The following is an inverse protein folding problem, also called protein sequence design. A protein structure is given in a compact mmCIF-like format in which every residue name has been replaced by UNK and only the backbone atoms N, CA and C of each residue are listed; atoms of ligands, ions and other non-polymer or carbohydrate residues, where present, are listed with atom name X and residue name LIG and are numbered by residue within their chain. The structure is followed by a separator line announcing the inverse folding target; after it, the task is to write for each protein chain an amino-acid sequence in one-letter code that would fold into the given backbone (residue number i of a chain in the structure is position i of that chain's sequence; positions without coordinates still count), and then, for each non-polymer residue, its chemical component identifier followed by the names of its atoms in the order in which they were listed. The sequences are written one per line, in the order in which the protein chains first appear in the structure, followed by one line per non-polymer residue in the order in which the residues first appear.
data_IF_465475184209
#
_entry.id   IF_465475184209
#
_cell.length_a   1.000
_cell.length_b   1.000
_cell.length_c   1.000
_cell.angle_alpha   90.00
_cell.angle_beta   90.00
_cell.angle_gamma   90.00
#
_symmetry.space_group_name_H-M   'P 1'
#
loop_
_entity.id
_entity.type
_entity.pdbx_description
1 polymer ?
#
# COMPACT_ATOMS: atom_id res chain seq x y z
N UNK A 1 -3.73 18.95 9.54
CA UNK A 1 -3.49 17.85 8.84
C UNK A 1 -4.74 16.84 8.10
N UNK A 2 -5.59 16.28 8.98
CA UNK A 2 -6.43 15.65 8.44
C UNK A 2 -7.48 16.45 7.62
N UNK A 3 -7.40 17.29 7.55
CA UNK A 3 -8.09 18.26 6.29
C UNK A 3 -7.52 18.17 4.82
N UNK A 4 -6.21 18.18 4.47
CA UNK A 4 -5.02 18.45 3.85
C UNK A 4 -5.65 16.94 2.91
N UNK A 5 -5.65 15.65 3.97
CA UNK A 5 -5.46 14.03 3.72
C UNK A 5 -7.16 13.77 3.58
N UNK A 6 -7.80 14.58 3.86
CA UNK A 6 -9.40 14.46 3.00
C UNK A 6 -9.63 15.33 1.89
N UNK A 7 -8.69 16.03 1.31
CA UNK A 7 -9.35 16.45 0.55
C UNK A 7 -8.12 16.17 -0.85
N UNK A 8 -7.42 15.40 -0.37
CA UNK A 8 -6.33 14.45 -1.53
C UNK A 8 -7.20 13.14 -1.61
N UNK A 9 -8.03 12.40 -0.66
CA UNK A 9 -8.46 11.44 -0.71
C UNK A 9 -10.00 11.96 -1.47
N UNK A 10 -10.33 12.64 -1.35
CA UNK A 10 -11.42 13.37 -2.66
C UNK A 10 -11.37 13.66 -3.57
N UNK A 11 -10.20 13.80 -3.82
CA UNK A 11 -9.87 14.10 -5.60
C UNK A 11 -9.30 12.93 -5.87
N UNK A 12 -8.57 11.59 -5.26
CA UNK A 12 -8.35 10.60 -6.01
C UNK A 12 -9.89 9.76 -6.16
N UNK A 13 -10.74 9.73 -4.81
CA UNK A 13 -12.21 9.23 -5.42
C UNK A 13 -12.91 10.26 -6.49
N UNK A 14 -12.39 11.19 -6.62
CA UNK A 14 -13.20 12.20 -7.69
C UNK A 14 -12.47 11.60 -9.29
N UNK A 15 -11.51 11.41 -9.53
CA UNK A 15 -10.27 11.12 -10.58
C UNK A 15 -11.06 9.91 -10.71
N UNK A 16 -10.93 8.84 -9.58
CA UNK A 16 -11.48 7.23 -10.21
C UNK A 16 -13.43 7.44 -10.51
N UNK A 17 -13.86 8.31 -10.32
CA UNK A 17 -15.09 8.24 -10.50
C UNK A 17 -15.47 8.93 -11.93
N UNK A 18 -14.71 9.93 -12.12
CA UNK A 18 -14.43 10.60 -13.51
C UNK A 18 -13.80 9.43 -14.59
N UNK A 19 -13.23 8.42 -14.20
CA UNK A 19 -12.58 7.20 -14.92
C UNK A 19 -13.70 6.62 -15.44
N UNK A 20 -14.77 6.28 -14.21
CA UNK A 20 -15.35 5.51 -14.26
C UNK A 20 -16.37 5.92 -15.66
N UNK A 21 -17.10 7.43 -15.24
CA UNK A 21 -17.82 7.89 -16.33
C UNK A 21 -17.11 8.11 -17.79
N UNK A 22 -15.89 8.16 -17.65
CA UNK A 22 -15.54 7.97 -19.08
C UNK A 22 -15.66 6.83 -19.74
N UNK A 23 -15.34 5.81 -19.28
CA UNK A 23 -15.46 4.29 -20.21
C UNK A 23 -16.85 4.13 -20.17
N UNK A 24 -17.86 4.34 -19.56
CA UNK A 24 -19.50 4.47 -19.35
C UNK A 24 -19.89 4.50 -20.78
N UNK A 25 -19.93 5.89 -20.54
CA UNK A 25 -19.81 7.19 -21.54
C UNK A 25 -19.10 6.86 -22.77
N UNK A 26 -17.83 6.31 -23.23
CA UNK A 26 -17.64 4.86 -24.39
C UNK A 26 -16.29 6.62 -24.91
N UNK A 27 -16.19 7.48 -24.24
CA UNK A 27 -15.33 8.54 -24.64
C UNK A 27 -13.93 8.19 -24.27
N UNK A 28 -12.86 8.62 -25.32
CA UNK A 28 -11.38 8.27 -25.15
C UNK A 28 -11.10 8.42 -23.82
N UNK A 29 -10.08 7.57 -23.38
CA UNK A 29 -9.73 7.66 -21.68
C UNK A 29 -8.76 9.08 -21.47
N UNK A 30 -8.87 10.11 -21.03
CA UNK A 30 -8.58 11.10 -20.42
C UNK A 30 -7.62 11.05 -19.57
N UNK A 31 -5.81 10.65 -19.96
CA UNK A 31 -4.96 10.72 -19.35
C UNK A 31 -4.59 11.67 -18.75
N UNK A 32 -4.86 12.73 -19.82
CA UNK A 32 -3.77 14.04 -18.96
C UNK A 32 -4.93 14.64 -17.65
N UNK A 33 -6.06 14.52 -18.08
CA UNK A 33 -7.15 14.85 -16.51
C UNK A 33 -6.47 13.35 -15.35
N UNK A 34 -6.43 12.76 -15.85
CA UNK A 34 -6.61 11.86 -14.76
C UNK A 34 -5.22 11.94 -13.87
N UNK A 35 -3.84 12.34 -15.08
CA UNK A 35 -2.56 12.25 -14.43
C UNK A 35 -2.45 13.22 -13.23
N UNK A 36 -2.95 14.38 -14.13
CA UNK A 36 -3.08 16.09 -13.22
C UNK A 36 -4.06 15.84 -11.71
N UNK A 37 -4.89 15.16 -11.89
CA UNK A 37 -5.84 15.09 -10.66
C UNK A 37 -5.06 13.94 -9.34
N UNK A 38 -4.48 13.02 -10.27
CA UNK A 38 -3.44 12.50 -9.43
C UNK A 38 -2.51 13.32 -8.88
N UNK A 39 -1.52 13.93 -9.39
CA UNK A 39 -1.07 14.99 -9.01
C UNK A 39 -1.52 16.01 -7.74
N UNK A 40 -2.34 16.31 -8.07
CA UNK A 40 -3.41 17.22 -7.22
C UNK A 40 -3.56 16.62 -5.74
N UNK A 41 -3.79 15.36 -6.00
CA UNK A 41 -3.98 14.75 -4.68
C UNK A 41 -2.76 14.09 -3.87
N UNK A 42 -1.77 14.29 -4.48
CA UNK A 42 -0.30 13.01 -3.83
C UNK A 42 -0.30 14.33 -3.56
N UNK A 43 -0.42 15.87 -4.04
CA UNK A 43 0.61 17.08 -3.38
C UNK A 43 -0.66 17.28 -2.00
N UNK A 44 -1.21 17.28 -1.85
CA UNK A 44 -2.48 17.46 -0.71
C UNK A 44 -2.06 16.43 0.25
N UNK A 45 -2.11 15.28 -0.39
CA UNK A 45 -1.41 13.87 0.94
C UNK A 45 -0.46 14.56 1.61
N UNK A 46 0.90 14.43 0.28
CA UNK A 46 1.96 14.77 0.97
C UNK A 46 2.38 15.92 1.99
N UNK A 47 1.31 17.34 1.80
CA UNK A 47 1.12 18.16 2.60
C UNK A 47 0.62 17.35 4.01
N UNK A 48 -0.59 16.82 3.98
CA UNK A 48 -1.30 16.35 5.19
C UNK A 48 0.08 15.01 6.08
N UNK A 49 0.50 14.69 5.08
CA UNK A 49 1.85 13.52 5.99
C UNK A 49 2.80 14.73 6.78
N UNK A 50 3.14 15.29 5.78
CA UNK A 50 3.90 16.22 6.89
C UNK A 50 3.79 16.90 7.34
N UNK A 51 2.23 17.99 7.79
CA UNK A 51 1.60 18.27 8.69
C UNK A 51 1.75 17.25 9.50
N UNK A 52 0.77 16.47 9.61
CA UNK A 52 1.08 15.16 10.63
C UNK A 52 2.57 14.76 11.24
N UNK A 53 3.28 14.43 10.73
CA UNK A 53 4.86 14.73 11.30
C UNK A 53 5.29 15.80 11.93
N UNK A 54 4.74 16.79 11.66
CA UNK A 54 5.48 17.49 12.40
C UNK A 54 4.80 17.93 14.11
N UNK A 55 3.59 17.64 14.03
CA UNK A 55 2.41 17.34 15.07
C UNK A 55 2.93 16.21 15.69
N UNK A 56 3.22 15.09 15.34
CA UNK A 56 3.96 13.86 16.15
C UNK A 56 5.53 14.15 16.28
N UNK A 57 6.08 14.76 15.78
CA UNK A 57 7.86 15.37 15.88
C UNK A 57 8.35 13.55 15.46
N UNK A 58 8.04 13.05 14.45
CA UNK A 58 8.25 11.58 13.55
C UNK A 58 7.64 11.39 12.25
N UNK A 59 7.85 10.04 12.11
CA UNK A 59 6.95 9.53 10.73
C UNK A 59 5.88 9.16 11.07
N UNK A 60 4.68 9.89 10.53
CA UNK A 60 3.44 9.64 10.93
C UNK A 60 2.62 7.92 10.12
N UNK A 61 3.30 6.71 10.85
CA UNK A 61 3.23 5.35 10.87
C UNK A 61 2.75 4.86 12.49
N UNK A 62 2.00 5.77 13.31
CA UNK A 62 1.68 5.00 14.37
C UNK A 62 0.69 4.11 14.49
N UNK A 63 -0.11 4.40 14.12
CA UNK A 63 -1.50 4.19 13.90
C UNK A 63 -2.02 3.80 11.94
N UNK A 64 -3.58 2.62 12.27
CA UNK A 64 -3.73 2.29 10.94
C UNK A 64 -4.72 3.79 10.62
N UNK A 65 -4.91 4.73 10.73
CA UNK A 65 -5.04 5.83 9.39
C UNK A 65 -3.69 6.29 9.12
N UNK A 66 -2.64 6.47 9.68
CA UNK A 66 -1.58 6.99 8.82
C UNK A 66 -0.89 6.31 8.06
N UNK A 67 -1.09 4.38 8.76
CA UNK A 67 -0.50 3.16 7.70
C UNK A 67 -1.12 3.39 6.00
N UNK A 68 -2.33 3.87 6.27
CA UNK A 68 -3.27 3.27 5.04
C UNK A 68 -2.92 4.35 4.77
N UNK A 69 -3.29 6.42 5.21
CA UNK A 69 -2.13 7.05 4.22
C UNK A 69 -1.02 7.18 3.66
N UNK A 70 0.18 6.48 4.35
CA UNK A 70 1.16 6.19 3.84
C UNK A 70 0.83 5.33 2.55
N UNK A 71 0.40 4.43 2.78
CA UNK A 71 0.28 3.14 1.59
C UNK A 71 -0.64 3.89 0.65
N UNK A 72 -1.55 4.64 0.58
CA UNK A 72 -2.25 5.24 -0.59
C UNK A 72 -1.37 6.01 -1.08
N UNK A 73 -0.44 7.22 -0.51
CA UNK A 73 0.31 8.07 -0.92
C UNK A 73 1.71 7.29 -2.11
N UNK A 74 2.17 5.96 -1.13
CA UNK A 74 3.13 5.49 -1.29
C UNK A 74 2.73 4.24 -3.21
N UNK A 75 1.49 4.39 -3.11
CA UNK A 75 0.84 3.37 -3.96
C UNK A 75 0.82 4.65 -5.61
N UNK A 76 0.37 6.04 -5.18
CA UNK A 76 0.71 6.60 -6.24
C UNK A 76 1.86 7.48 -6.33
N UNK A 77 2.90 7.71 -5.57
CA UNK A 77 4.33 7.75 -6.01
C UNK A 77 4.60 7.05 -6.77
N UNK A 78 4.22 5.17 -6.91
CA UNK A 78 4.97 4.63 -7.37
C UNK A 78 4.08 4.51 -8.99
N UNK A 79 3.10 4.68 -8.97
CA UNK A 79 2.08 5.00 -10.34
C UNK A 79 2.95 5.83 -11.38
N UNK A 80 3.53 7.23 -10.37
CA UNK A 80 4.06 8.15 -11.22
C UNK A 80 5.60 7.28 -12.25
N UNK A 81 6.59 6.82 -11.11
CA UNK A 81 7.58 5.74 -11.26
C UNK A 81 7.34 4.59 -12.57
N UNK A 82 6.12 4.23 -12.39
CA UNK A 82 5.75 3.31 -13.46
C UNK A 82 5.05 3.17 -14.32
N UNK A 83 3.62 4.09 -14.36
CA UNK A 83 3.12 3.84 -15.32
C UNK A 83 3.17 4.69 -16.84
N UNK A 84 4.23 6.25 -16.26
CA UNK A 84 4.84 6.36 -17.55
C UNK A 84 5.57 5.54 -18.34
N UNK A 85 6.78 4.59 -17.47
CA UNK A 85 7.89 4.20 -18.33
C UNK A 85 6.93 2.43 -18.94
N UNK A 86 5.66 2.23 -18.45
CA UNK A 86 5.14 1.38 -19.24
C UNK A 86 3.88 1.84 -19.79
N UNK A 87 4.01 2.69 -20.07
CA UNK A 87 2.82 3.50 -21.23
C UNK A 87 1.30 2.71 -20.32
N UNK A 88 1.48 2.67 -19.36
CA UNK A 88 0.19 1.71 -18.38
C UNK A 88 -1.17 2.97 -18.38
N UNK A 89 -1.88 2.71 -19.52
CA UNK A 89 -2.95 3.56 -19.57
C UNK A 89 -4.01 3.84 -18.63
N UNK A 90 -4.55 2.35 -17.87
CA UNK A 90 -5.13 2.43 -17.13
C UNK A 90 -4.83 2.47 -15.16
N UNK A 91 -3.24 1.67 -15.57
CA UNK A 91 -3.04 2.09 -13.91
C UNK A 91 -3.28 3.23 -13.35
N UNK A 92 -3.56 4.28 -13.63
CA UNK A 92 -4.11 5.54 -13.05
C UNK A 92 -5.31 5.10 -12.69
N UNK A 93 -6.26 4.62 -13.38
CA UNK A 93 -7.42 4.72 -13.12
C UNK A 93 -7.46 3.62 -11.70
N UNK A 94 -7.30 2.63 -11.70
CA UNK A 94 -7.28 1.23 -10.55
C UNK A 94 -6.14 2.14 -9.32
N UNK A 95 -5.24 2.88 -9.69
CA UNK A 95 -4.70 3.46 -8.54
C UNK A 95 -5.04 4.32 -7.54
N UNK A 96 -5.96 5.39 -8.62
CA UNK A 96 -6.81 6.81 -8.09
C UNK A 96 -7.96 5.79 -7.23
N UNK A 97 -8.84 4.40 -7.40
CA UNK A 97 -9.77 3.72 -6.92
C UNK A 97 -8.81 3.27 -5.95
N UNK A 98 -8.23 2.61 -5.79
CA UNK A 98 -7.32 1.80 -4.61
C UNK A 98 -7.11 3.25 -3.57
N UNK A 99 -6.42 3.72 -3.57
CA UNK A 99 -5.80 5.13 -3.09
C UNK A 99 -6.66 5.57 -2.27
N UNK A 100 -7.99 6.10 -3.08
CA UNK A 100 -8.67 6.86 -2.94
C UNK A 100 -9.72 5.57 -1.34
N UNK A 101 -9.85 4.60 -2.17
CA UNK A 101 -10.59 3.91 -0.77
C UNK A 101 -9.42 3.49 0.42
N UNK A 102 -8.08 3.33 0.13
CA UNK A 102 -7.85 2.77 1.27
C UNK A 102 -7.32 4.21 2.15
N UNK A 103 -7.27 6.06 1.59
CA UNK A 103 -6.90 6.93 2.48
C UNK A 103 -9.14 7.34 2.30
N UNK A 104 -9.90 7.32 2.15
CA UNK A 104 -11.00 7.38 2.43
C UNK A 104 -11.80 6.65 3.73
N UNK A 105 -11.45 5.21 2.86
CA UNK A 105 -11.49 4.69 4.47
C UNK A 105 -11.38 5.01 6.20
N UNK A 106 -9.86 5.04 5.79
CA UNK A 106 -9.22 5.57 6.77
C UNK A 106 -10.00 7.11 7.70
N UNK A 107 -10.12 7.65 6.50
CA UNK A 107 -10.94 9.23 6.82
C UNK A 107 -12.22 8.43 7.71
N UNK A 108 -13.00 7.77 7.34
CA UNK A 108 -14.57 7.01 7.86
C UNK A 108 -14.21 6.23 9.28
N UNK A 109 -13.45 5.83 9.42
CA UNK A 109 -13.36 5.23 10.73
C UNK A 109 -12.67 5.93 11.98
N UNK A 110 -13.20 6.54 12.73
CA UNK A 110 -12.62 7.45 13.52
C UNK A 110 -11.39 6.87 14.47
N UNK A 111 -12.12 5.52 14.77
CA UNK A 111 -11.08 4.30 15.90
C UNK A 111 -9.71 4.13 15.64
N UNK A 112 -9.80 4.39 14.17
CA UNK A 112 -8.32 3.82 13.24
C UNK A 112 -7.39 5.29 13.98
N UNK A 113 -7.66 6.15 14.14
CA UNK A 113 -7.01 7.61 14.54
C UNK A 113 -6.95 7.94 15.65
N UNK A 114 -6.60 7.03 16.46
CA UNK A 114 -5.76 6.92 18.30
C UNK A 114 -5.42 7.55 18.73
N UNK A 115 -4.78 8.62 19.12
CA UNK A 115 -3.68 9.61 19.75
C UNK A 115 -2.59 8.50 20.47
N UNK A 116 -1.51 8.67 19.82
CA UNK A 116 -0.62 8.29 20.39
C UNK A 116 0.36 9.09 21.02
N UNK A 117 1.80 8.43 22.16
CA UNK A 117 2.50 9.28 22.85
C UNK A 117 3.63 9.64 21.34
N UNK A 118 4.48 11.07 21.01
CA UNK A 118 5.20 11.63 19.93
C UNK A 118 6.39 10.85 20.63
N UNK A 119 7.41 10.31 19.65
CA UNK A 119 8.19 9.91 19.11
C UNK A 119 8.03 8.14 19.57
N UNK A 120 7.03 7.68 19.51
CA UNK A 120 6.31 6.41 19.33
C UNK A 120 7.81 5.50 18.86
N UNK A 121 8.46 5.29 18.16
CA UNK A 121 9.94 5.10 17.48
C UNK A 121 10.99 5.42 18.51
N UNK A 122 11.13 6.36 19.47
CA UNK A 122 11.98 6.72 20.17
C UNK A 122 12.84 7.27 19.81
N UNK A 123 12.49 8.08 18.88
CA UNK A 123 13.71 9.31 17.67
C UNK A 123 14.67 8.33 17.14
N UNK A 124 14.52 7.15 17.07
CA UNK A 124 15.64 6.23 16.39
C UNK A 124 15.61 6.07 15.03
N UNK A 125 16.27 6.37 13.91
CA UNK A 125 15.90 6.50 12.44
C UNK A 125 15.97 5.55 11.44
N UNK A 126 16.64 4.54 12.43
CA UNK A 126 16.78 2.75 11.63
C UNK A 126 15.38 2.19 11.93
N UNK A 127 14.73 2.50 13.23
CA UNK A 127 12.95 2.06 13.27
C UNK A 127 12.29 2.81 12.48
N UNK A 128 12.54 3.86 12.32
CA UNK A 128 11.58 4.79 11.01
C UNK A 128 11.50 4.36 10.14
N UNK A 129 12.90 4.40 9.30
CA UNK A 129 13.28 3.87 8.17
C UNK A 129 12.68 2.27 7.88
N UNK A 130 12.77 1.33 9.24
CA UNK A 130 12.19 -0.22 8.51
C UNK A 130 10.35 0.05 8.67
N UNK A 131 9.92 0.68 9.67
CA UNK A 131 8.22 0.72 9.36
C UNK A 131 7.74 1.47 7.96
N UNK A 132 8.93 2.47 7.25
CA UNK A 132 8.58 3.06 6.04
C UNK A 132 9.11 2.05 5.04
N UNK A 133 9.93 1.36 5.06
CA UNK A 133 10.32 0.54 3.48
C UNK A 133 9.30 -0.66 4.18
N UNK A 134 9.05 -0.86 5.20
CA UNK A 134 8.09 -1.88 5.24
C UNK A 134 6.31 -1.81 5.07
N UNK A 135 5.94 -0.94 4.97
CA UNK A 135 4.71 -0.19 4.74
C UNK A 135 5.07 0.12 3.12
N UNK A 136 6.12 0.81 2.76
CA UNK A 136 6.11 0.99 1.23
C UNK A 136 6.20 -0.45 0.29
N UNK A 137 6.78 -1.57 0.62
CA UNK A 137 6.97 -2.77 0.23
C UNK A 137 4.93 -3.35 0.36
N UNK A 138 4.31 -3.12 1.13
CA UNK A 138 2.81 -2.99 0.75
C UNK A 138 2.22 -2.05 -0.03
N UNK A 139 2.32 -1.15 -0.56
CA UNK A 139 2.24 -0.28 -1.85
C UNK A 139 2.59 -0.27 -3.16
N UNK A 140 3.77 -1.54 -2.96
CA UNK A 140 4.24 -2.45 -4.15
C UNK A 140 3.63 -3.77 -4.09
N UNK A 141 3.03 -4.42 -2.93
CA UNK A 141 2.27 -5.36 -3.33
C UNK A 141 0.73 -4.79 -4.11
N UNK A 142 0.31 -3.62 -3.55
CA UNK A 142 -1.08 -3.33 -3.95
C UNK A 142 -0.89 -3.26 -5.71
N UNK A 143 0.46 -2.16 -6.17
CA UNK A 143 0.68 -2.16 -7.54
C UNK A 143 0.66 -3.45 -8.09
N UNK A 144 1.26 -4.82 -7.61
CA UNK A 144 1.00 -6.18 -8.23
C UNK A 144 -0.07 -6.87 -8.08
N UNK A 145 -0.66 -6.52 -6.83
CA UNK A 145 -2.45 -6.64 -6.93
C UNK A 145 -3.35 -6.18 -8.29
N UNK A 146 -3.14 -4.63 -8.15
CA UNK A 146 -3.88 -3.66 -9.36
C UNK A 146 -3.42 -4.39 -11.04
N UNK A 147 -1.94 -4.85 -11.10
CA UNK A 147 -1.72 -5.42 -12.16
C UNK A 147 -1.83 -6.69 -12.87
N UNK A 148 -2.26 -7.20 -11.72
CA UNK A 148 -2.94 -8.98 -11.94
C UNK A 148 -4.41 -8.84 -11.67
N UNK A 149 -5.14 -7.75 -11.50
CA UNK A 149 -6.13 -7.22 -11.49
C UNK A 149 -6.54 -7.28 -12.86
N UNK A 150 -5.59 -6.30 -13.52
CA UNK A 150 -5.99 -5.71 -15.43
C UNK A 150 -5.79 -7.34 -15.91
N UNK A 151 -4.47 -7.98 -15.89
CA UNK A 151 -3.83 -8.89 -15.90
C UNK A 151 -5.54 -10.08 -15.99
N UNK A 152 -6.14 -10.26 -15.29
CA UNK A 152 -7.29 -11.03 -15.00
C UNK A 152 -8.26 -10.70 -16.00
N UNK A 153 -8.77 -9.42 -15.59
CA UNK A 153 -9.86 -8.64 -16.88
C UNK A 153 -9.05 -9.30 -18.34
N UNK A 154 -8.03 -8.39 -18.62
CA UNK A 154 -8.02 -8.55 -19.84
C UNK A 154 -7.60 -10.05 -20.49
N UNK A 155 -7.55 -11.26 -19.50
CA UNK A 155 -7.46 -12.53 -19.80
C UNK A 155 -8.62 -13.19 -19.72
N UNK A 156 -9.95 -12.54 -19.30
CA UNK A 156 -11.36 -12.69 -19.37
C UNK A 156 -11.76 -12.16 -20.90
N UNK A 157 -11.61 -10.77 -21.16
CA UNK A 157 -11.72 -10.25 -22.53
C UNK A 157 -11.73 -11.02 -23.59
N UNK A 158 -10.33 -11.69 -23.47
CA UNK A 158 -10.35 -12.32 -24.94
C UNK A 158 -10.27 -13.50 -24.72
N UNK A 159 -10.75 -14.32 -23.50
CA UNK A 159 -11.71 -15.39 -24.01
C UNK A 159 -13.12 -15.48 -24.38
N UNK A 160 -13.38 -14.04 -24.30
CA UNK A 160 -15.10 -13.68 -23.91
C UNK A 160 -14.82 -13.10 -25.79
N UNK A 161 -13.82 -13.07 -26.31
CA UNK A 161 -13.81 -12.38 -27.63
C UNK A 161 -14.09 -10.54 -27.37
N UNK A 162 -13.53 -10.03 -26.32
CA UNK A 162 -14.15 -8.72 -26.01
C UNK A 162 -12.71 -7.48 -26.37
N UNK A 163 -13.41 -6.92 -27.49
CA UNK A 163 -11.72 -6.07 -27.28
C UNK A 163 -12.63 -4.61 -27.48
N UNK A 164 -13.60 -4.21 -27.23
CA UNK A 164 -14.24 -2.86 -26.79
C UNK A 164 -13.89 -2.43 -25.51
N UNK A 165 -14.52 -0.79 -25.38
CA UNK A 165 -14.11 -0.33 -23.95
C UNK A 165 -12.95 -0.90 -23.54
N UNK A 166 -12.91 -0.94 -22.31
CA UNK A 166 -12.16 -0.95 -21.00
C UNK A 166 -10.71 -1.97 -21.61
N UNK A 167 -10.89 -3.05 -22.42
CA UNK A 167 -10.08 -3.98 -22.97
C UNK A 167 -9.05 -3.50 -23.84
N UNK A 168 -9.29 -2.54 -24.83
CA UNK A 168 -8.40 -1.66 -25.41
C UNK A 168 -7.51 -1.14 -25.20
N UNK A 169 -7.86 -0.51 -23.77
CA UNK A 169 -6.71 -0.03 -22.70
C UNK A 169 -5.70 -0.28 -22.18
N UNK A 170 -6.02 -1.51 -22.09
CA UNK A 170 -5.17 -2.67 -21.24
C UNK A 170 -4.04 -3.04 -22.17
N UNK A 171 -2.88 -3.56 -21.41
CA UNK A 171 -1.94 -4.15 -21.95
C UNK A 171 -2.25 -5.45 -22.63
N UNK A 172 -1.05 -6.05 -23.13
CA UNK A 172 -1.14 -7.73 -23.45
C UNK A 172 -0.74 -8.65 -22.42
N UNK A 173 -2.01 -9.45 -22.30
CA UNK A 173 -1.51 -10.37 -21.51
C UNK A 173 -0.10 -10.65 -20.37
N UNK A 174 1.01 -10.99 -21.23
CA UNK A 174 2.21 -11.48 -21.48
C UNK A 174 3.21 -9.95 -20.81
N UNK A 175 2.85 -8.43 -21.37
CA UNK A 175 3.33 -7.81 -20.36
C UNK A 175 2.94 -7.12 -19.45
N UNK A 176 1.55 -7.69 -18.97
CA UNK A 176 0.70 -7.66 -17.83
C UNK A 176 1.72 -8.82 -16.46
N UNK A 177 1.91 -9.97 -17.33
CA UNK A 177 2.44 -11.05 -16.25
C UNK A 177 3.79 -10.34 -16.03
N UNK A 178 4.55 -10.07 -17.02
CA UNK A 178 6.27 -9.70 -16.59
C UNK A 178 6.21 -8.36 -15.89
N UNK A 179 5.41 -7.74 -15.86
CA UNK A 179 5.08 -6.65 -14.61
C UNK A 179 4.68 -7.09 -13.52
N UNK A 180 3.77 -7.84 -13.60
CA UNK A 180 3.67 -8.17 -12.31
C UNK A 180 4.54 -9.22 -11.53
N UNK A 181 5.66 -10.34 -12.24
CA UNK A 181 6.51 -10.45 -11.86
C UNK A 181 7.66 -9.73 -11.38
N UNK A 182 8.06 -8.70 -12.42
CA UNK A 182 9.18 -8.24 -11.77
C UNK A 182 8.56 -7.67 -10.68
N UNK A 183 7.85 -6.70 -10.66
CA UNK A 183 6.98 -5.64 -9.17
C UNK A 183 7.03 -6.48 -7.92
N UNK A 184 6.95 -7.91 -8.37
CA UNK A 184 6.35 -8.91 -7.19
C UNK A 184 8.02 -8.98 -6.46
N UNK A 185 8.85 -9.45 -7.59
CA UNK A 185 10.63 -9.29 -6.96
C UNK A 185 10.95 -8.57 -6.26
N UNK A 186 10.18 -7.31 -6.75
CA UNK A 186 11.43 -6.09 -6.04
C UNK A 186 10.47 -5.73 -5.00
N UNK A 187 8.98 -5.83 -4.70
CA UNK A 187 8.41 -5.49 -3.31
C UNK A 187 9.30 -6.56 -1.93
N UNK A 188 9.14 -7.88 -2.73
CA UNK A 188 10.14 -8.75 -1.76
C UNK A 188 11.52 -8.34 -1.38
N UNK A 189 12.08 -8.17 -2.16
CA UNK A 189 13.71 -7.66 -1.91
C UNK A 189 13.77 -6.35 -1.01
N UNK A 190 12.19 -5.49 -1.13
CA UNK A 190 12.68 -4.09 -0.32
C UNK A 190 11.59 -4.45 1.36
N UNK A 191 10.76 -5.50 1.30
CA UNK A 191 10.60 -6.00 2.69
C UNK A 191 11.53 -6.79 3.12
N UNK A 192 12.27 -7.72 2.30
CA UNK A 192 13.40 -8.22 3.29
C UNK A 192 14.18 -7.55 3.46
N UNK A 193 14.73 -6.32 2.74
CA UNK A 193 15.51 -5.16 3.53
C UNK A 193 14.84 -4.37 4.65
N UNK A 194 13.72 -4.21 4.65
CA UNK A 194 12.98 -4.09 5.75
C UNK A 194 12.85 -4.70 7.11
N UNK A 195 12.83 -6.02 6.91
CA UNK A 195 12.93 -7.26 7.77
C UNK A 195 14.63 -7.51 8.57
N UNK A 196 15.43 -7.20 8.12
CA UNK A 196 16.83 -7.30 8.21
C UNK A 196 16.92 -5.60 8.94
N UNK A 197 16.41 -4.80 8.95
CA UNK A 197 17.03 -3.50 9.94
C UNK A 197 15.75 -3.79 11.32
N UNK A 198 14.70 -4.10 10.97
CA UNK A 198 13.91 -4.53 12.13
C UNK A 198 14.53 -5.84 13.51
N UNK A 199 15.27 -6.85 12.54
CA UNK A 199 15.72 -8.10 13.00
C UNK A 199 16.77 -7.38 14.11
N UNK A 200 17.80 -6.73 13.24
CA UNK A 200 18.73 -5.46 14.15
C UNK A 200 18.44 -5.02 15.48
N UNK A 201 16.98 -4.18 15.32
CA UNK A 201 16.25 -3.72 16.43
C UNK A 201 15.61 -4.51 17.88
N UNK A 202 15.12 -6.20 17.20
CA UNK A 202 14.77 -6.61 17.67
C UNK A 202 15.58 -7.51 18.48
N UNK A 203 16.91 -7.97 18.12
CA UNK A 203 17.93 -8.49 18.84
C UNK A 203 18.27 -8.18 20.00
N UNK A 204 18.29 -6.50 19.53
CA UNK A 204 19.25 -5.78 20.84
C UNK A 204 17.83 -5.61 21.88
N UNK A 205 16.33 -5.31 21.45
CA UNK A 205 15.30 -5.03 22.22
C UNK A 205 14.51 -5.73 22.76
N UNK A 206 14.35 -7.17 22.41
CA UNK A 206 13.31 -8.62 22.53
C UNK A 206 11.83 -8.31 23.25
N UNK A 207 11.96 -7.51 24.41
CA UNK A 207 11.00 -7.42 25.24
C UNK A 207 10.17 -6.20 24.20
N UNK A 208 10.60 -5.37 23.66
CA UNK A 208 9.73 -4.68 22.90
C UNK A 208 8.91 -5.09 21.60
N UNK A 209 9.05 -6.19 21.26
CA UNK A 209 8.13 -6.46 19.82
C UNK A 209 7.27 -7.47 20.06
N UNK A 210 6.39 -7.84 20.09
CA UNK A 210 5.51 -9.05 20.53
C UNK A 210 5.61 -10.24 19.44
N UNK A 211 5.68 -11.52 20.20
CA UNK A 211 5.74 -12.59 18.91
C UNK A 211 5.16 -12.58 18.24
N UNK A 212 3.43 -12.33 18.48
CA UNK A 212 2.25 -11.98 17.54
C UNK A 212 2.76 -11.62 16.10
N UNK A 213 3.16 -9.86 16.57
CA UNK A 213 3.35 -9.25 15.05
C UNK A 213 4.86 -9.85 14.24
N UNK A 214 5.85 -10.35 15.05
CA UNK A 214 6.63 -11.30 14.51
C UNK A 214 6.57 -12.24 13.40
N UNK A 215 5.41 -13.36 13.72
CA UNK A 215 4.90 -14.00 13.39
C UNK A 215 4.40 -13.63 12.20
N UNK A 216 3.23 -12.89 12.24
CA UNK A 216 2.10 -12.58 11.54
C UNK A 216 2.90 -11.71 9.72
N UNK A 217 4.56 -10.78 10.49
CA UNK A 217 4.69 -10.56 9.09
C UNK A 217 5.83 -11.74 8.72
N UNK A 218 6.47 -12.20 9.32
CA UNK A 218 7.06 -13.71 8.65
C UNK A 218 6.43 -14.29 8.10
N UNK A 219 4.84 -14.48 8.51
CA UNK A 219 3.98 -15.34 7.23
C UNK A 219 3.52 -14.88 6.12
N UNK A 220 3.40 -13.11 6.33
CA UNK A 220 3.75 -12.11 5.01
C UNK A 220 4.34 -12.54 3.91
N UNK A 221 5.40 -12.36 4.35
CA UNK A 221 7.18 -12.52 4.09
C UNK A 221 7.35 -13.60 3.04
N UNK A 222 6.94 -14.58 3.89
CA UNK A 222 7.00 -16.25 3.34
C UNK A 222 5.96 -17.00 2.39
N UNK A 223 5.20 -15.88 2.52
CA UNK A 223 3.78 -16.27 1.29
C UNK A 223 3.74 -15.65 0.08
N UNK A 224 4.73 -14.47 0.19
CA UNK A 224 5.25 -13.71 -1.06
C UNK A 224 6.35 -14.55 -1.89
N UNK A 225 7.08 -14.62 -0.67
CA UNK A 225 8.38 -15.35 -0.97
C UNK A 225 8.33 -16.62 -1.69
N UNK A 226 7.44 -17.25 -1.24
CA UNK A 226 6.77 -18.83 -1.85
C UNK A 226 6.41 -18.57 -3.53
N UNK A 227 5.64 -17.83 -3.38
CA UNK A 227 5.04 -16.82 -4.45
C UNK A 227 6.21 -16.80 -5.74
N UNK A 228 7.46 -15.55 -5.34
CA UNK A 228 7.90 -15.30 -6.07
C UNK A 228 8.90 -16.64 -6.52
N UNK A 229 9.23 -17.52 -5.41
CA UNK A 229 10.32 -18.94 -5.55
C UNK A 229 9.08 -19.55 -6.98
N UNK A 230 8.08 -19.98 -6.68
CA UNK A 230 6.96 -21.10 -7.72
C UNK A 230 7.03 -20.37 -8.66
N UNK A 231 7.01 -19.16 -9.27
CA UNK A 231 6.83 -18.28 -10.60
C UNK A 231 8.76 -18.25 -11.08
N UNK A 232 9.27 -18.09 -10.61
CA UNK A 232 10.86 -18.46 -10.82
C UNK A 232 11.24 -19.62 -11.36
N UNK A 233 10.95 -20.58 -10.74
CA UNK A 233 10.79 -22.16 -11.08
C UNK A 233 9.93 -22.68 -12.03
N UNK A 234 8.90 -21.50 -12.82
CA UNK A 234 8.03 -22.28 -13.78
C UNK A 234 6.78 -23.20 -13.11
N UNK A 235 6.81 -23.44 -11.94
CA UNK A 235 5.41 -24.20 -11.43
C UNK A 235 4.51 -23.24 -11.35
N UNK A 236 4.64 -21.98 -11.42
CA UNK A 236 3.40 -21.37 -10.90
C UNK A 236 2.83 -20.69 -12.35
N UNK A 237 1.25 -20.97 -12.61
CA UNK A 237 0.74 -20.72 -13.75
C UNK A 237 0.22 -19.14 -13.89
N UNK A 238 0.38 -18.63 -14.62
CA UNK A 238 0.24 -16.98 -14.84
C UNK A 238 -1.32 -16.49 -13.80
N UNK A 239 -2.19 -17.33 -14.15
CA UNK A 239 -3.33 -16.80 -13.66
C UNK A 239 -3.43 -17.60 -12.12
N UNK A 240 -2.82 -18.35 -11.69
CA UNK A 240 -2.77 -18.60 -10.74
C UNK A 240 -1.82 -17.85 -9.86
N UNK A 241 -0.71 -17.27 -10.38
CA UNK A 241 -0.02 -16.37 -10.12
C UNK A 241 -0.74 -14.76 -9.44
N UNK A 242 -1.51 -14.43 -10.48
CA UNK A 242 -2.41 -13.31 -10.49
C UNK A 242 -3.48 -13.63 -9.15
N UNK A 243 -4.22 -14.34 -9.16
CA UNK A 243 -5.24 -14.69 -7.86
C UNK A 243 -4.04 -14.65 -6.62
N UNK A 244 -3.31 -15.55 -6.60
CA UNK A 244 -2.02 -15.47 -5.13
C UNK A 244 -1.70 -14.17 -4.83
N UNK A 245 -1.11 -13.53 -5.86
CA UNK A 245 -0.75 -11.89 -5.84
C UNK A 245 -2.12 -11.35 -5.23
N UNK A 246 -3.02 -11.16 -5.74
CA UNK A 246 -4.26 -10.60 -5.03
C UNK A 246 -4.98 -11.04 -3.58
N UNK A 247 -4.52 -11.99 -2.86
CA UNK A 247 -4.98 -12.63 -1.91
C UNK A 247 -4.07 -12.24 -1.16
N UNK A 248 -2.59 -12.42 -1.48
CA UNK A 248 -2.06 -12.29 -0.11
C UNK A 248 -2.17 -10.81 -0.08
N UNK A 249 -2.35 -9.68 -1.05
CA UNK A 249 -2.74 -8.41 -0.74
C UNK A 249 -3.55 -7.98 0.80
N UNK A 250 -4.67 -8.60 0.03
CA UNK A 250 -5.44 -8.46 0.61
C UNK A 250 -5.41 -9.31 2.12
N UNK A 251 -4.70 -10.29 2.49
CA UNK A 251 -4.20 -11.07 3.75
C UNK A 251 -3.29 -9.92 4.31
N UNK A 252 -2.32 -9.23 3.54
CA UNK A 252 -1.42 -8.50 4.04
C UNK A 252 -2.19 -6.86 4.47
N UNK A 253 -3.11 -6.69 4.11
CA UNK A 253 -3.99 -5.69 4.46
C UNK A 253 -4.82 -6.41 5.62
N UNK A 254 -5.40 -7.04 5.86
CA UNK A 254 -6.27 -7.59 6.96
C UNK A 254 -5.28 -8.04 7.83
N UNK A 255 -3.91 -8.16 7.86
CA UNK A 255 -2.86 -8.69 9.04
C UNK A 255 -2.30 -7.20 10.02
N UNK A 256 -2.57 -5.85 9.30
CA UNK A 256 -2.60 -4.89 9.88
C UNK A 256 -2.88 -4.75 10.92
N UNK A 257 -4.54 -5.06 10.98
CA UNK A 257 -5.55 -4.77 12.20
C UNK A 257 -4.72 -5.22 13.79
N UNK A 258 -4.52 -6.65 13.30
CA UNK A 258 -3.98 -7.40 14.56
C UNK A 258 -2.39 -7.09 14.99
N UNK A 259 -1.82 -6.24 14.04
CA UNK A 259 -0.74 -6.11 14.50
C UNK A 259 -0.39 -4.11 15.11
N UNK A 260 -1.68 -3.54 14.83
CA UNK A 260 -1.76 -2.16 15.48
C UNK A 260 -2.38 -2.27 16.74
N UNK A 261 -3.79 -3.39 17.34
CA UNK A 261 -4.02 -3.87 18.50
C UNK A 261 -3.12 -4.28 19.60
N UNK A 262 -2.23 -4.86 19.29
CA UNK A 262 -0.80 -5.49 19.86
C UNK A 262 -0.19 -4.08 20.68
N UNK A 263 -0.15 -3.08 19.80
CA UNK A 263 0.71 -2.02 20.09
C UNK A 263 -0.17 -1.56 21.20
N UNK A 264 -1.43 -1.32 21.09
CA UNK A 264 -2.30 -0.47 21.34
C UNK A 264 -2.37 -1.19 23.30
N UNK A 265 -2.44 -2.48 23.54
CA UNK A 265 -2.26 -3.31 24.56
C UNK A 265 -1.07 -2.87 25.29
N UNK A 266 0.42 -2.82 25.05
CA UNK A 266 1.51 -2.73 25.38
C UNK A 266 1.30 -1.25 25.72
N UNK A 267 1.23 -0.22 25.35
CA UNK A 267 0.77 1.49 25.12
C UNK A 267 0.05 0.97 26.99
N UNK A 268 -0.81 0.95 27.12
CA UNK A 268 -1.86 0.62 28.23
C UNK A 268 -1.56 -0.51 29.17
N UNK A 269 -0.39 -1.08 29.08
CA UNK A 269 0.28 -1.90 30.45
C UNK A 269 1.61 -0.97 30.91
N UNK A 270 1.90 -0.36 30.08
CA UNK A 270 3.65 0.35 30.30
C UNK A 270 2.79 1.11 31.69
N UNK A 271 3.57 0.54 33.37
CA UNK A 271 3.05 1.42 34.13
C UNK A 271 3.24 2.98 34.56
N UNK A 272 1.67 3.75 35.03
CA UNK A 272 2.30 5.02 35.57
C UNK A 272 3.03 4.92 36.74
N UNK A 273 4.57 4.52 36.49
CA UNK A 273 5.47 4.46 37.49
C UNK A 273 6.45 5.82 37.15
N UNK A 274 6.05 7.02 37.05
CA UNK A 274 6.71 8.52 37.24
C UNK A 274 5.89 9.40 37.51
N UNK A 275 4.97 9.18 39.07
CA UNK A 275 4.32 10.02 39.56
C UNK A 275 4.23 10.22 41.19
N UNK A 276 5.68 9.56 41.49
CA UNK A 276 5.91 9.39 43.22
C UNK A 276 7.43 9.77 43.15
N UNK A 277 8.09 10.91 42.87
CA UNK A 277 8.72 11.50 43.34
C UNK A 277 9.35 12.76 43.33
N UNK A 278 7.86 13.71 44.10
CA UNK A 278 8.22 15.16 44.48
C UNK A 278 7.58 14.99 45.36
#
# INVERSE_FOLDING_TARGET
AREALAIGASIYLSAFLFGVLSLLIRKPYPRAAMFTLLIGGFLFQTLGLNLRGAEIKGCPLGNIFEISQFIAWSLVLLYFLIGPAFKLRLLGFFTAGLAGLLAGTALLIPNWDHPYPPGIFGGNPWIELHAALAIFSYAMFAIVALVSAMFLIQQHGLKNKQFKGLYQYLLSVQQLDLMAKRLLITGVVVLSAALIFGAVFWINHPERVPVFKLTVTCLVWAGYLIVVVLRIQKRLATRRHAIASIGLFIFALASLWPVQSARDTIATEAPAVQKTSE
#
